data_IF_771983126569
#
_entry.id   IF_771983126569
#
_cell.length_a   1.000
_cell.length_b   1.000
_cell.length_c   1.000
_cell.angle_alpha   90.00
_cell.angle_beta   90.00
_cell.angle_gamma   90.00
#
_symmetry.space_group_name_H-M   'P 1'
#
loop_
_entity.id
_entity.type
_entity.pdbx_description
1 polymer ?
#
# COMPACT_ATOMS: atom_id res chain seq x y z
N UNK A 1 4.98 -5.90 -7.15
CA UNK A 1 4.92 -6.01 -5.54
C UNK A 1 3.82 -5.76 -5.20
N UNK A 2 3.03 -6.89 -5.07
CA UNK A 2 1.96 -6.79 -3.95
C UNK A 2 2.68 -7.33 -2.76
N UNK A 3 2.47 -6.62 -1.67
CA UNK A 3 2.50 -7.80 -0.66
C UNK A 3 0.91 -8.10 -0.28
N UNK A 4 1.21 -9.58 0.36
CA UNK A 4 -0.07 -10.19 0.60
C UNK A 4 -0.75 -9.28 2.43
N UNK A 5 -1.59 -8.36 2.20
CA UNK A 5 -1.86 -7.73 3.75
C UNK A 5 -2.13 -8.90 4.55
N UNK A 6 -2.08 -9.10 5.58
CA UNK A 6 -3.14 -9.50 6.82
C UNK A 6 -3.69 -8.14 7.18
N UNK A 7 -5.14 -7.98 7.13
CA UNK A 7 -6.33 -7.10 7.32
C UNK A 7 -6.40 -8.36 8.25
N UNK A 8 -6.74 -7.51 9.67
CA UNK A 8 -7.55 -7.83 10.59
C UNK A 8 -8.68 -6.98 10.72
N UNK A 9 -10.12 -7.46 10.80
CA UNK A 9 -11.51 -6.19 11.04
C UNK A 9 -12.39 -6.60 11.65
N UNK A 10 -13.47 -6.30 12.55
CA UNK A 10 -14.53 -6.52 12.69
C UNK A 10 -15.16 -5.13 13.77
N UNK A 11 -16.19 -5.08 13.94
CA UNK A 11 -16.92 -4.02 14.76
C UNK A 11 -18.48 -4.54 15.07
N UNK A 12 -18.74 -4.53 16.12
CA UNK A 12 -20.14 -4.52 16.38
C UNK A 12 -20.79 -3.27 16.55
N UNK A 13 -21.97 -2.79 16.51
CA UNK A 13 -22.35 -1.50 16.53
C UNK A 13 -23.51 -1.06 17.66
N UNK A 14 -23.46 -0.23 18.13
CA UNK A 14 -24.36 0.72 18.27
C UNK A 14 -24.53 2.13 18.03
N UNK A 15 -25.36 3.35 17.73
CA UNK A 15 -26.17 4.50 18.02
C UNK A 15 -26.05 5.31 18.96
N UNK A 16 -25.33 6.15 19.30
CA UNK A 16 -26.03 7.70 19.62
C UNK A 16 -25.12 8.63 19.94
N UNK A 17 -25.63 9.98 19.29
CA UNK A 17 -24.97 11.63 19.10
C UNK A 17 -25.28 11.96 20.53
N UNK A 18 -23.51 12.40 20.94
CA UNK A 18 -23.24 13.66 21.18
C UNK A 18 -22.17 14.08 21.04
N UNK A 19 -22.77 15.86 20.67
CA UNK A 19 -21.41 16.60 20.80
C UNK A 19 -20.58 17.42 21.71
N UNK A 20 -19.58 16.74 21.92
CA UNK A 20 -18.52 17.25 23.24
C UNK A 20 -17.58 17.99 22.30
N UNK A 21 -16.48 19.13 22.55
CA UNK A 21 -15.37 19.26 22.26
C UNK A 21 -14.68 18.92 23.68
N UNK A 22 -13.28 17.69 23.41
CA UNK A 22 -12.58 17.62 24.38
C UNK A 22 -10.54 18.03 23.88
N UNK A 23 -10.20 18.48 24.43
CA UNK A 23 -8.48 19.27 24.85
C UNK A 23 -8.08 18.09 25.21
N UNK A 24 -7.18 17.30 24.73
CA UNK A 24 -6.37 16.43 25.60
C UNK A 24 -4.83 16.16 25.30
N UNK A 25 -4.37 16.18 26.24
CA UNK A 25 -2.72 16.06 26.33
C UNK A 25 -2.04 14.61 26.54
N UNK A 26 -1.39 14.17 25.51
CA UNK A 26 -0.32 13.60 25.85
C UNK A 26 -0.66 12.59 26.43
N UNK A 27 -1.32 11.10 25.17
CA UNK A 27 -0.55 9.61 25.46
C UNK A 27 -1.64 8.91 24.71
N UNK A 28 -1.20 7.60 23.71
CA UNK A 28 -1.63 7.20 23.11
C UNK A 28 -2.33 6.99 22.68
N UNK A 29 -2.61 7.53 21.37
CA UNK A 29 -3.75 7.52 19.97
C UNK A 29 -4.53 6.07 19.80
N UNK A 30 -4.60 4.76 20.04
CA UNK A 30 -4.96 3.75 19.39
C UNK A 30 -4.81 2.70 20.30
N UNK A 31 -6.51 2.15 20.86
CA UNK A 31 -6.27 1.05 21.80
C UNK A 31 -5.83 -0.52 20.30
N UNK A 32 -4.86 -1.32 20.69
CA UNK A 32 -4.49 -2.31 19.85
C UNK A 32 -5.42 -3.05 19.83
N UNK A 33 -6.36 -3.29 18.62
CA UNK A 33 -7.13 -4.24 18.33
C UNK A 33 -6.74 -5.54 18.47
N UNK A 34 -8.44 -6.39 18.86
CA UNK A 34 -7.98 -7.85 18.98
C UNK A 34 -8.14 -8.77 17.69
N UNK A 35 -7.51 -10.04 17.45
CA UNK A 35 -7.68 -11.06 16.83
C UNK A 35 -8.61 -11.35 16.07
N UNK A 36 -9.05 -11.85 14.88
CA UNK A 36 -9.96 -11.85 14.05
C UNK A 36 -10.39 -12.70 12.98
N UNK A 37 -11.37 -13.31 12.39
CA UNK A 37 -10.70 -14.61 11.26
C UNK A 37 -10.65 -14.09 10.33
N UNK A 38 -10.51 -15.24 8.98
CA UNK A 38 -10.18 -15.16 7.64
C UNK A 38 -11.01 -14.28 6.62
N UNK A 39 -12.35 -13.82 6.57
CA UNK A 39 -12.98 -13.33 5.81
C UNK A 39 -13.28 -11.47 6.08
N UNK A 40 -12.20 -10.86 6.14
CA UNK A 40 -12.73 -9.14 6.11
C UNK A 40 -12.92 -8.35 5.40
N UNK A 41 -14.17 -8.45 5.17
CA UNK A 41 -14.94 -6.96 4.22
C UNK A 41 -14.17 -5.98 4.91
N UNK A 42 -13.32 -5.11 3.81
CA UNK A 42 -13.09 -3.44 4.22
C UNK A 42 -14.95 -2.52 3.75
N UNK A 43 -14.96 -1.97 5.30
CA UNK A 43 -16.17 -0.90 5.01
C UNK A 43 -15.00 0.36 5.25
N UNK A 44 -14.98 1.05 4.11
CA UNK A 44 -14.51 2.56 4.28
C UNK A 44 -15.86 3.37 3.77
N UNK A 45 -16.92 3.49 4.47
CA UNK A 45 -17.70 4.64 4.81
C UNK A 45 -17.21 5.84 4.44
N UNK A 46 -16.08 6.79 3.85
CA UNK A 46 -15.85 8.11 3.47
C UNK A 46 -16.79 8.29 2.26
N UNK A 47 -18.61 8.26 2.67
CA UNK A 47 -19.10 9.27 1.52
C UNK A 47 -18.58 10.59 1.51
N UNK A 48 -17.62 11.15 0.47
CA UNK A 48 -17.04 12.31 0.29
C UNK A 48 -17.68 12.97 0.99
N UNK A 49 -16.82 13.99 2.19
CA UNK A 49 -17.32 15.16 2.77
C UNK A 49 -17.09 16.28 1.69
N UNK A 50 -17.65 16.05 0.61
CA UNK A 50 -17.53 17.03 -0.73
C UNK A 50 -16.89 18.16 -0.46
N UNK A 51 -15.76 17.74 -0.54
CA UNK A 51 -14.45 18.60 -0.82
C UNK A 51 -14.71 19.43 -1.93
N UNK A 52 -15.24 20.82 -1.44
CA UNK A 52 -15.43 22.09 -2.06
C UNK A 52 -14.39 22.32 -2.47
N UNK A 53 -13.42 21.65 -3.59
CA UNK A 53 -12.18 21.66 -4.76
C UNK A 53 -12.55 23.04 -5.21
N UNK A 54 -11.99 24.36 -4.27
CA UNK A 54 -12.17 25.41 -4.58
C UNK A 54 -11.85 25.34 -6.52
N UNK A 55 -12.89 26.20 -6.82
CA UNK A 55 -12.96 25.58 -8.28
C UNK A 55 -12.08 26.64 -9.13
N UNK A 56 -10.99 27.10 -8.49
CA UNK A 56 -10.11 28.12 -9.21
C UNK A 56 -8.73 27.76 -9.22
N UNK A 57 -8.36 26.74 -8.77
CA UNK A 57 -6.88 26.29 -9.01
C UNK A 57 -6.57 24.83 -8.94
N UNK A 58 -5.38 24.16 -9.09
CA UNK A 58 -5.36 23.16 -9.79
C UNK A 58 -4.91 22.18 -8.27
N UNK A 59 -5.91 21.09 -8.06
CA UNK A 59 -5.32 20.64 -7.04
C UNK A 59 -3.54 20.36 -6.84
N UNK A 60 -3.08 20.51 -5.29
CA UNK A 60 -1.50 20.30 -4.98
C UNK A 60 -1.47 19.28 -4.45
N UNK A 61 -0.29 18.03 -5.06
CA UNK A 61 -0.50 16.64 -4.56
C UNK A 61 0.91 16.60 -4.10
N UNK A 62 0.81 16.19 -2.54
CA UNK A 62 2.57 15.91 -2.32
C UNK A 62 2.90 14.72 -2.51
N UNK A 63 4.07 14.21 -3.06
CA UNK A 63 5.03 13.75 -3.23
C UNK A 63 6.18 13.09 -2.34
N UNK A 64 6.69 12.92 -1.35
CA UNK A 64 7.50 12.41 -0.82
C UNK A 64 8.74 11.79 -2.02
N UNK A 65 10.09 12.23 -1.62
CA UNK A 65 11.14 11.49 -2.27
C UNK A 65 10.91 10.43 -1.60
N UNK A 66 11.19 8.90 -2.64
CA UNK A 66 11.62 7.77 -2.56
C UNK A 66 12.52 7.35 -1.33
N UNK A 67 13.60 7.69 -1.14
CA UNK A 67 14.46 7.31 -0.12
C UNK A 67 15.58 8.96 0.38
N UNK A 68 16.41 9.05 0.87
CA UNK A 68 17.33 10.06 1.51
C UNK A 68 18.39 9.86 0.28
N UNK A 69 18.79 8.60 -0.10
CA UNK A 69 19.93 8.48 -0.83
C UNK A 69 19.65 9.55 -2.56
N UNK A 70 18.01 9.20 -3.11
CA UNK A 70 17.69 9.46 -4.08
C UNK A 70 17.78 10.69 -3.95
N UNK A 71 17.28 11.43 -2.74
CA UNK A 71 17.17 12.84 -2.78
C UNK A 71 18.60 13.82 -2.81
N UNK A 72 19.55 13.12 -1.91
CA UNK A 72 20.67 13.61 -1.71
C UNK A 72 21.71 13.58 -3.31
N UNK A 73 21.36 12.84 -3.57
CA UNK A 73 21.61 12.66 -5.01
C UNK A 73 20.63 13.21 -6.18
N UNK A 74 19.90 13.49 -6.41
CA UNK A 74 18.72 14.10 -7.08
C UNK A 74 18.51 13.23 -8.30
N UNK A 75 17.98 12.20 -8.12
CA UNK A 75 17.84 11.02 -8.50
C UNK A 75 16.51 10.70 -8.76
N UNK A 76 16.01 11.29 -9.92
CA UNK A 76 14.57 11.05 -10.03
C UNK A 76 13.93 10.48 -11.21
N UNK A 77 14.52 9.78 -11.61
CA UNK A 77 13.92 8.40 -12.74
C UNK A 77 12.71 8.04 -12.69
N UNK A 78 12.79 7.37 -11.28
CA UNK A 78 11.53 6.52 -11.22
C UNK A 78 10.17 7.46 -10.70
N UNK A 79 11.13 8.69 -9.47
CA UNK A 79 9.94 9.66 -9.16
C UNK A 79 9.20 10.37 -10.28
N UNK A 80 9.80 10.81 -11.73
CA UNK A 80 9.23 10.93 -13.13
C UNK A 80 7.84 10.53 -13.13
N UNK A 81 7.63 9.06 -12.93
CA UNK A 81 6.46 8.22 -13.18
C UNK A 81 5.46 9.11 -12.17
N UNK A 82 5.50 9.00 -11.18
CA UNK A 82 4.52 9.30 -10.04
C UNK A 82 4.31 10.97 -10.53
N UNK A 83 5.18 11.98 -10.62
CA UNK A 83 4.68 13.35 -11.21
C UNK A 83 3.79 13.14 -12.70
N UNK A 84 4.53 12.69 -13.47
CA UNK A 84 3.63 12.45 -14.87
C UNK A 84 2.45 12.22 -14.73
N UNK A 85 2.06 11.35 -13.69
CA UNK A 85 1.16 10.42 -13.59
C UNK A 85 -0.01 11.46 -12.60
N UNK A 86 0.45 12.04 -11.42
CA UNK A 86 -0.54 13.33 -11.05
C UNK A 86 -0.18 14.33 -11.76
N UNK A 87 0.31 14.82 -12.97
CA UNK A 87 0.25 15.90 -14.17
C UNK A 87 -0.65 15.35 -15.26
N UNK A 88 -0.73 13.89 -15.21
CA UNK A 88 -1.77 13.72 -16.34
C UNK A 88 -3.22 13.52 -15.68
N UNK A 89 -3.57 13.41 -14.65
CA UNK A 89 -4.42 13.67 -13.67
C UNK A 89 -5.24 15.11 -13.19
N UNK A 90 -4.50 16.24 -13.95
CA UNK A 90 -4.89 17.94 -13.75
C UNK A 90 -4.54 18.23 -12.48
N UNK A 91 -3.56 17.68 -12.07
CA UNK A 91 -3.15 18.43 -10.58
C UNK A 91 -1.45 18.71 -10.91
N UNK A 92 -1.25 19.56 -10.06
CA UNK A 92 -0.18 20.13 -9.33
C UNK A 92 0.95 19.11 -8.56
N UNK A 93 1.95 18.57 -8.80
CA UNK A 93 2.98 17.91 -7.64
C UNK A 93 3.65 18.50 -7.06
N UNK A 94 3.88 18.48 -5.75
CA UNK A 94 4.89 19.08 -4.54
C UNK A 94 5.34 18.01 -4.08
N UNK A 95 7.05 18.06 -4.88
CA UNK A 95 7.85 16.98 -3.83
C UNK A 95 8.34 17.42 -2.58
N UNK A 96 8.29 16.88 -1.51
CA UNK A 96 8.11 16.68 -0.17
C UNK A 96 9.34 16.29 -0.14
N UNK A 97 10.46 16.96 0.42
CA UNK A 97 11.59 16.68 0.57
C UNK A 97 12.22 16.05 2.25
N UNK A 98 12.23 14.77 2.00
CA UNK A 98 12.59 14.15 3.59
C UNK A 98 13.82 15.04 4.31
N UNK A 99 14.38 15.59 4.22
CA UNK A 99 15.13 16.79 5.03
C UNK A 99 14.19 17.78 6.24
N UNK A 100 13.09 17.80 5.34
CA UNK A 100 12.64 18.82 6.39
C UNK A 100 12.51 18.61 7.53
N UNK A 101 12.52 19.63 8.88
CA UNK A 101 12.69 19.65 10.03
C UNK A 101 10.96 19.64 10.49
N UNK A 102 10.29 19.13 11.36
CA UNK A 102 9.06 18.53 11.37
C UNK A 102 7.80 19.95 11.57
N UNK A 103 8.36 21.15 11.97
CA UNK A 103 7.90 22.24 11.82
C UNK A 103 7.76 22.43 10.23
N UNK A 104 8.43 22.37 9.39
CA UNK A 104 8.68 22.82 7.78
C UNK A 104 8.14 21.72 7.37
N UNK A 105 7.80 20.36 7.43
CA UNK A 105 7.28 19.53 7.44
C UNK A 105 5.28 19.50 7.81
N UNK A 106 5.28 19.86 8.60
CA UNK A 106 3.99 20.43 8.68
C UNK A 106 3.27 21.45 8.16
N UNK A 107 3.84 22.65 8.33
CA UNK A 107 3.45 24.14 7.32
C UNK A 107 3.49 23.13 5.75
N UNK A 108 4.33 22.52 4.87
CA UNK A 108 4.24 22.12 4.15
C UNK A 108 3.07 21.21 4.03
N UNK A 109 2.52 20.29 4.20
CA UNK A 109 1.72 19.28 4.26
C UNK A 109 0.24 19.91 4.73
N UNK A 110 -0.08 20.98 5.71
CA UNK A 110 -1.03 21.51 5.45
C UNK A 110 -2.07 22.28 4.38
N UNK A 111 -0.84 22.93 3.96
CA UNK A 111 -1.29 23.52 2.21
C UNK A 111 -1.79 22.67 1.17
N UNK A 112 -1.47 21.66 1.25
CA UNK A 112 -1.81 20.68 0.37
C UNK A 112 -2.83 19.79 0.51
N UNK A 113 -3.84 19.94 -0.97
CA UNK A 113 -5.04 19.26 -0.61
C UNK A 113 -4.76 17.47 -0.99
N UNK A 114 -4.01 16.55 -1.00
CA UNK A 114 -4.24 15.15 -1.38
C UNK A 114 -2.31 14.86 -1.43
N UNK A 115 -2.24 13.31 -1.16
CA UNK A 115 -0.92 13.07 -0.94
C UNK A 115 -0.42 11.58 -1.84
N UNK A 116 0.31 11.36 -2.71
CA UNK A 116 0.84 10.26 -3.16
C UNK A 116 1.89 9.71 -2.52
N UNK A 117 2.08 8.94 -2.12
CA UNK A 117 3.33 7.66 -1.21
C UNK A 117 3.48 7.06 -1.86
N UNK A 118 5.03 7.28 -2.86
CA UNK A 118 5.86 6.45 -3.94
C UNK A 118 6.19 5.07 -3.43
N UNK A 119 6.24 3.85 -4.17
CA UNK A 119 7.31 2.73 -3.89
C UNK A 119 8.71 3.30 -3.63
N UNK A 120 9.53 2.45 -2.58
CA UNK A 120 10.66 2.81 -2.15
C UNK A 120 11.54 1.25 -2.26
N UNK A 121 12.60 1.07 -2.72
CA UNK A 121 13.96 0.09 -2.34
C UNK A 121 13.87 -0.36 -0.94
N UNK A 122 13.95 0.27 -0.35
CA UNK A 122 13.85 -0.12 1.64
C UNK A 122 12.70 -0.54 1.76
N UNK A 123 12.73 -0.79 2.95
CA UNK A 123 11.88 -1.80 3.31
C UNK A 123 11.00 -0.59 5.38
N UNK A 124 10.18 -1.26 5.72
CA UNK A 124 9.85 -0.24 6.71
C UNK A 124 10.14 -1.04 7.86
N UNK A 125 11.12 -0.46 8.89
CA UNK A 125 11.48 -0.83 10.02
C UNK A 125 10.81 -2.12 10.60
N UNK A 126 10.97 -3.09 11.11
CA UNK A 126 10.29 -4.03 11.80
C UNK A 126 10.17 -3.60 13.26
N UNK A 127 10.71 -2.67 13.71
CA UNK A 127 10.65 -2.26 15.38
C UNK A 127 9.30 -1.86 15.43
N UNK A 128 9.03 -0.85 14.23
CA UNK A 128 7.62 -0.12 13.99
C UNK A 128 6.13 -1.08 14.20
N UNK A 129 6.17 -1.84 13.83
CA UNK A 129 5.27 -3.12 13.96
C UNK A 129 5.72 -3.86 14.72
N UNK A 130 6.77 -4.06 15.69
CA UNK A 130 6.73 -4.70 16.98
C UNK A 130 7.63 -6.04 16.47
N UNK A 131 8.19 -6.77 15.17
CA UNK A 131 8.98 -8.05 14.69
C UNK A 131 10.13 -7.58 15.24
N UNK A 132 10.62 -8.68 15.36
CA UNK A 132 12.28 -9.10 15.07
C UNK A 132 12.54 -9.19 13.47
N UNK A 133 13.76 -8.55 13.32
CA UNK A 133 14.48 -7.71 11.79
C UNK A 133 14.51 -9.72 11.30
N UNK A 134 14.24 -10.05 9.78
CA UNK A 134 14.15 -10.95 9.45
C UNK A 134 15.93 -10.44 8.46
N UNK A 135 16.58 -11.95 8.59
CA UNK A 135 17.88 -11.69 7.66
C UNK A 135 17.95 -11.25 6.46
N UNK A 136 16.79 -11.33 5.74
CA UNK A 136 16.25 -10.73 3.69
C UNK A 136 15.89 -9.15 4.21
N UNK A 137 15.45 -8.40 5.38
CA UNK A 137 15.15 -7.39 5.11
C UNK A 137 15.81 -6.23 4.41
N UNK A 138 15.64 -5.42 4.08
CA UNK A 138 16.36 -4.13 3.29
C UNK A 138 16.38 -3.36 4.37
N UNK A 139 17.51 -2.39 4.56
CA UNK A 139 17.44 -1.34 5.70
C UNK A 139 16.36 -0.39 5.12
N UNK A 140 15.98 0.27 6.41
CA UNK A 140 15.08 1.26 6.41
C UNK A 140 15.09 2.62 6.15
N UNK A 141 14.78 3.68 6.02
CA UNK A 141 15.41 5.13 5.28
C UNK A 141 14.24 5.49 6.82
N UNK A 142 15.54 6.17 8.05
CA UNK A 142 14.38 6.87 9.30
C UNK A 142 13.97 8.09 8.65
N UNK A 143 14.07 9.02 7.59
CA UNK A 143 13.70 10.26 7.00
C UNK A 143 12.24 9.97 6.35
N UNK A 144 12.18 8.80 5.57
CA UNK A 144 11.41 8.56 4.73
C UNK A 144 9.95 8.24 5.48
N UNK A 145 10.35 7.06 6.79
CA UNK A 145 9.66 6.73 7.45
C UNK A 145 9.11 7.84 8.78
N UNK A 146 9.64 8.85 8.91
CA UNK A 146 8.92 9.92 9.67
C UNK A 146 8.05 10.69 8.62
N UNK A 147 8.72 11.14 7.75
CA UNK A 147 8.28 11.98 6.43
C UNK A 147 6.77 10.85 6.10
N UNK A 148 6.43 10.04 5.90
CA UNK A 148 5.44 9.05 5.45
C UNK A 148 4.34 9.10 6.41
N UNK A 149 4.64 9.09 7.82
CA UNK A 149 4.08 8.96 9.04
C UNK A 149 3.16 10.19 9.75
N UNK A 150 3.99 11.57 8.91
CA UNK A 150 3.59 12.67 9.22
C UNK A 150 2.69 13.05 8.20
N UNK A 151 2.76 12.64 7.10
CA UNK A 151 1.80 12.75 5.89
C UNK A 151 0.64 12.41 6.47
N UNK A 152 0.85 10.48 6.75
CA UNK A 152 -0.20 9.94 6.96
C UNK A 152 -1.55 10.58 8.10
N UNK A 153 -0.64 10.72 9.07
CA UNK A 153 -1.31 11.09 10.33
C UNK A 153 -1.99 12.37 9.97
N UNK A 154 -1.43 13.65 9.29
CA UNK A 154 -1.90 14.78 8.84
C UNK A 154 -3.53 14.75 7.70
N UNK A 155 -2.83 13.92 6.78
CA UNK A 155 -4.21 13.56 6.10
C UNK A 155 -5.28 12.69 6.38
N UNK A 156 -5.68 11.89 7.37
CA UNK A 156 -6.27 11.27 8.53
C UNK A 156 -6.83 12.22 9.43
N UNK A 157 -6.02 12.81 9.99
CA UNK A 157 -6.74 14.05 10.90
C UNK A 157 -7.43 14.99 9.95
N UNK A 158 -7.47 14.95 8.75
CA UNK A 158 -7.70 16.39 7.74
C UNK A 158 -8.62 15.65 6.94
N UNK A 159 -8.97 14.70 6.92
CA UNK A 159 -9.46 13.79 5.99
C UNK A 159 -9.04 14.29 4.03
N UNK A 160 -7.91 14.37 3.97
CA UNK A 160 -7.28 14.16 2.85
C UNK A 160 -6.91 13.38 2.07
N UNK A 161 -7.29 13.05 0.86
CA UNK A 161 -7.20 11.75 0.01
C UNK A 161 -5.71 11.59 0.21
N UNK A 162 -5.35 9.93 0.20
CA UNK A 162 -3.76 9.05 -0.01
C UNK A 162 -4.25 8.41 -0.52
N UNK A 163 -3.53 8.47 -1.70
CA UNK A 163 -2.97 7.28 -2.92
C UNK A 163 -1.09 6.57 -2.59
N UNK A 164 -1.32 5.32 -1.81
CA UNK A 164 -0.13 4.43 -1.35
C UNK A 164 0.16 3.46 -1.71
N UNK A 165 1.40 3.59 -2.75
CA UNK A 165 1.75 2.49 -3.50
C UNK A 165 2.95 2.11 -3.25
N UNK A 166 3.39 0.41 -3.16
CA UNK A 166 4.13 -0.07 -3.24
C UNK A 166 5.05 -0.30 -1.63
N UNK A 167 5.74 0.66 -0.98
CA UNK A 167 6.38 1.05 0.10
C UNK A 167 5.17 1.71 0.90
N UNK A 168 4.70 2.88 -0.64
CA UNK A 168 3.33 3.65 0.65
C UNK A 168 2.36 3.01 1.29
N UNK A 169 2.10 1.48 0.97
CA UNK A 169 0.94 1.38 1.35
C UNK A 169 1.18 0.31 2.17
N UNK A 170 2.41 -0.30 2.68
CA UNK A 170 3.19 -0.93 3.86
C UNK A 170 3.14 0.18 4.60
N UNK A 171 3.67 1.62 4.83
CA UNK A 171 3.96 2.45 5.85
C UNK A 171 2.32 2.71 6.24
N UNK A 172 1.61 3.00 5.52
CA UNK A 172 0.43 3.02 5.39
C UNK A 172 0.02 2.38 6.10
N UNK A 173 -0.04 0.81 6.49
CA UNK A 173 -0.95 -0.37 7.23
C UNK A 173 0.08 -0.18 8.44
N UNK A 174 1.67 -0.13 8.68
CA UNK A 174 1.95 -0.31 9.83
C UNK A 174 1.72 0.98 10.63
N UNK A 175 1.42 2.60 9.81
CA UNK A 175 1.29 3.96 10.86
C UNK A 175 -0.02 3.62 11.41
N UNK A 176 -1.53 2.92 10.48
CA UNK A 176 -2.15 2.40 11.39
C UNK A 176 -2.39 1.22 11.98
N UNK A 177 -1.30 0.63 12.57
CA UNK A 177 -0.85 -0.70 13.60
C UNK A 177 -0.68 -1.89 12.81
N UNK A 178 -0.80 -2.25 11.36
CA UNK A 178 -0.90 -3.43 10.64
C UNK A 178 0.37 -3.72 10.96
N UNK A 179 0.50 -5.19 10.70
CA UNK A 179 2.39 -5.98 10.54
C UNK A 179 2.63 -6.20 9.23
N UNK A 180 3.75 -6.52 8.78
CA UNK A 180 3.88 -7.07 7.59
C UNK A 180 4.90 -8.56 7.57
N UNK A 181 4.77 -9.18 6.30
CA UNK A 181 5.69 -9.77 6.41
C UNK A 181 6.88 -9.66 5.44
N UNK A 182 7.99 -9.59 6.13
CA UNK A 182 9.81 -9.27 5.81
C UNK A 182 9.83 -9.96 4.37
N UNK A 183 9.80 -11.51 4.65
CA UNK A 183 10.17 -12.33 3.09
C UNK A 183 9.14 -12.87 2.84
N UNK A 184 8.88 -12.77 1.80
CA UNK A 184 7.09 -13.58 0.95
C UNK A 184 7.52 -14.95 1.23
N UNK A 185 9.00 -15.16 0.22
CA UNK A 185 8.63 -16.50 -0.19
C UNK A 185 9.12 -17.62 1.18
N UNK A 186 10.15 -16.79 2.37
CA UNK A 186 10.26 -17.59 3.22
C UNK A 186 8.87 -17.40 4.85
N UNK A 187 8.63 -17.06 4.50
CA UNK A 187 7.19 -16.39 5.46
C UNK A 187 6.12 -17.32 5.16
N UNK A 188 5.40 -17.46 4.00
CA UNK A 188 4.27 -17.83 3.05
C UNK A 188 4.41 -19.21 2.32
N UNK A 189 5.49 -19.72 2.00
CA UNK A 189 5.85 -20.50 1.13
C UNK A 189 5.34 -20.64 -0.03
N UNK A 190 5.11 -19.26 -0.59
CA UNK A 190 4.46 -19.19 -1.70
C UNK A 190 5.19 -19.70 -3.04
N UNK A 191 5.03 -20.30 -4.31
CA UNK A 191 5.53 -20.15 -5.49
C UNK A 191 5.03 -18.88 -6.27
N UNK A 192 4.77 -18.16 -5.86
CA UNK A 192 4.06 -16.64 -6.58
C UNK A 192 5.13 -15.75 -6.28
N UNK A 193 5.83 -15.03 -7.46
CA UNK A 193 6.79 -13.95 -7.60
C UNK A 193 6.26 -12.83 -7.42
N UNK A 194 7.07 -12.22 -6.23
CA UNK A 194 6.64 -10.85 -6.28
C UNK A 194 7.75 -9.84 -6.40
N UNK A 195 8.95 -10.08 -6.65
CA UNK A 195 10.07 -9.44 -7.24
C UNK A 195 10.02 -9.38 -9.12
N UNK A 196 11.05 -8.77 -9.60
CA UNK A 196 11.30 -9.08 -11.10
C UNK A 196 12.82 -9.22 -10.72
N UNK A 197 13.69 -9.62 -9.53
CA UNK A 197 14.75 -9.86 -9.62
C UNK A 197 15.00 -11.29 -10.53
N UNK A 198 15.86 -11.17 -11.25
CA UNK A 198 16.07 -12.85 -12.28
C UNK A 198 15.02 -12.62 -13.07
N UNK A 199 14.19 -11.60 -13.46
CA UNK A 199 13.38 -11.61 -14.89
C UNK A 199 14.15 -10.65 -16.61
N UNK A 200 13.88 -11.24 -17.17
CA UNK A 200 14.29 -10.67 -18.26
C UNK A 200 14.02 -9.18 -18.39
N UNK A 201 14.65 -8.19 -19.21
CA UNK A 201 15.03 -6.83 -18.96
C UNK A 201 13.96 -6.51 -19.71
N UNK A 202 13.07 -7.13 -21.00
CA UNK A 202 12.14 -6.77 -21.58
C UNK A 202 10.73 -7.77 -20.62
N UNK A 203 10.86 -8.34 -19.68
CA UNK A 203 9.70 -8.69 -19.16
C UNK A 203 8.51 -7.73 -18.61
N UNK A 204 7.16 -8.27 -18.75
CA UNK A 204 6.13 -7.39 -18.80
C UNK A 204 6.35 -7.01 -17.27
N UNK A 205 5.44 -5.73 -16.97
CA UNK A 205 5.30 -4.86 -15.67
C UNK A 205 4.39 -5.82 -14.85
N UNK A 206 3.36 -6.51 -15.37
CA UNK A 206 2.64 -7.76 -14.85
C UNK A 206 3.32 -8.80 -14.86
N UNK A 207 3.55 -9.08 -13.66
CA UNK A 207 4.27 -10.74 -13.37
C UNK A 207 3.47 -11.54 -12.92
N UNK A 208 2.56 -11.39 -12.08
CA UNK A 208 1.26 -12.29 -11.91
C UNK A 208 -0.35 -11.64 -11.48
N UNK A 209 -0.95 -12.79 -11.89
CA UNK A 209 -2.30 -11.84 -11.80
C UNK A 209 -3.02 -11.31 -10.24
N UNK A 210 -3.95 -10.77 -9.74
CA UNK A 210 -3.89 -9.89 -8.63
C UNK A 210 -5.72 -10.19 -8.46
N UNK A 211 -6.36 -10.63 -7.79
CA UNK A 211 -8.14 -10.56 -7.73
C UNK A 211 -8.19 -9.45 -6.95
N UNK A 212 -9.29 -8.37 -7.93
CA UNK A 212 -10.06 -7.36 -7.14
C UNK A 212 -10.81 -7.85 -6.31
N UNK A 213 -10.86 -7.50 -4.87
CA UNK A 213 -11.98 -7.23 -4.15
C UNK A 213 -13.86 -6.79 -4.23
N UNK A 214 -14.71 -7.47 -4.57
CA UNK A 214 -16.02 -6.85 -5.39
C UNK A 214 -16.29 -5.91 -3.78
N UNK A 215 -16.94 -4.75 -4.67
CA UNK A 215 -17.46 -3.88 -3.59
C UNK A 215 -16.81 -2.80 -2.76
N UNK A 216 -15.26 -3.10 -3.32
CA UNK A 216 -14.20 -1.97 -2.96
C UNK A 216 -14.11 -1.17 -4.03
N UNK A 217 -13.68 0.21 -3.34
CA UNK A 217 -12.94 1.73 -4.26
C UNK A 217 -12.72 1.11 -5.83
N UNK A 218 -11.57 0.25 -5.58
CA UNK A 218 -10.48 -0.41 -6.53
C UNK A 218 -11.72 -1.14 -7.66
N UNK A 219 -12.25 -1.59 -7.14
CA UNK A 219 -13.49 -2.31 -8.29
C UNK A 219 -14.41 -1.47 -9.17
N UNK A 220 -14.79 -0.44 -8.43
CA UNK A 220 -15.09 0.90 -8.42
C UNK A 220 -14.43 1.57 -9.76
N UNK A 221 -13.37 1.86 -9.31
CA UNK A 221 -12.56 2.64 -10.24
C UNK A 221 -12.25 1.60 -11.13
N UNK A 222 -11.85 0.18 -11.11
CA UNK A 222 -11.54 -0.60 -12.24
C UNK A 222 -12.85 -0.98 -13.44
N UNK A 223 -14.20 -0.91 -12.97
CA UNK A 223 -15.13 -0.61 -13.33
C UNK A 223 -14.84 0.49 -14.29
N UNK A 224 -14.88 1.72 -14.16
CA UNK A 224 -15.36 2.80 -14.72
C UNK A 224 -14.14 3.34 -16.04
N UNK A 225 -12.78 2.42 -15.55
CA UNK A 225 -11.61 2.70 -16.70
C UNK A 225 -11.97 1.18 -17.18
N UNK A 226 -10.91 1.77 -18.98
CA UNK A 226 -11.29 0.66 -19.87
C UNK A 226 -10.23 -0.61 -19.18
N UNK A 227 -10.01 -1.01 -18.40
CA UNK A 227 -9.40 -2.28 -17.64
C UNK A 227 -10.32 -3.42 -17.98
N UNK A 228 -9.88 -3.81 -18.70
CA UNK A 228 -10.65 -4.97 -19.40
C UNK A 228 -10.61 -6.08 -18.00
N UNK A 229 -11.51 -6.13 -17.08
CA UNK A 229 -11.57 -7.45 -16.18
C UNK A 229 -11.36 -8.74 -17.02
N UNK A 230 -10.03 -8.87 -16.68
CA UNK A 230 -9.96 -10.65 -17.34
C UNK A 230 -10.17 -11.86 -16.13
N UNK A 231 -11.05 -11.71 -16.25
CA UNK A 231 -11.92 -13.02 -15.60
C UNK A 231 -11.37 -14.13 -15.27
N UNK A 232 -11.61 -14.92 -14.31
CA UNK A 232 -11.19 -16.06 -14.12
C UNK A 232 -10.57 -16.98 -14.86
N UNK A 233 -8.72 -16.78 -15.46
CA UNK A 233 -8.15 -17.82 -15.99
C UNK A 233 -8.96 -19.19 -16.19
N UNK A 234 -8.65 -20.24 -17.25
CA UNK A 234 -9.27 -21.90 -16.88
C UNK A 234 -8.03 -22.55 -15.98
N UNK A 235 -9.13 -22.78 -14.81
CA UNK A 235 -8.17 -23.78 -13.92
C UNK A 235 -7.93 -24.82 -14.81
N UNK A 236 -6.44 -25.22 -14.22
CA UNK A 236 -5.90 -26.59 -14.77
C UNK A 236 -6.33 -27.71 -15.10
N UNK A 237 -6.52 -28.37 -15.82
CA UNK A 237 -7.04 -29.72 -15.91
C UNK A 237 -6.15 -30.75 -15.43
N UNK A 238 -6.72 -31.37 -14.17
CA UNK A 238 -6.22 -32.49 -13.17
C UNK A 238 -5.65 -33.55 -14.32
N UNK A 239 -4.55 -33.57 -14.48
CA UNK A 239 -3.48 -35.11 -15.33
C UNK A 239 -4.17 -36.06 -14.65
N UNK A 240 -4.97 -37.03 -15.03
CA UNK A 240 -5.24 -38.39 -14.98
C UNK A 240 -3.64 -38.79 -15.34
N UNK A 241 -3.07 -39.51 -13.73
CA UNK A 241 -1.82 -40.24 -14.06
C UNK A 241 -2.30 -41.63 -14.80
N UNK A 242 -1.92 -42.22 -15.91
CA UNK A 242 -2.39 -43.30 -16.37
C UNK A 242 -1.03 -44.17 -15.64
N UNK A 243 -1.39 -45.01 -14.53
CA UNK A 243 -0.87 -46.16 -14.07
C UNK A 243 -0.71 -47.05 -14.95
N UNK A 244 0.51 -47.01 -15.62
CA UNK A 244 0.87 -48.04 -16.64
C UNK A 244 1.28 -49.85 -15.67
N UNK A 245 0.46 -50.29 -16.00
CA UNK A 245 0.06 -51.71 -15.66
C UNK A 245 1.36 -52.75 -16.57
N UNK A 246 2.37 -52.85 -16.12
CA UNK A 246 3.47 -53.57 -16.85
C UNK A 246 2.83 -54.95 -16.54
N UNK A 247 2.49 -55.91 -17.29
CA UNK A 247 2.34 -57.51 -17.39
C UNK A 247 3.35 -58.14 -18.14
N UNK A 248 4.20 -59.12 -17.49
CA UNK A 248 4.96 -59.90 -18.00
C UNK A 248 4.85 -60.95 -17.16
N UNK A 249 4.46 -62.26 -17.64
CA UNK A 249 4.37 -63.47 -17.40
C UNK A 249 5.11 -64.25 -18.03
N UNK A 250 6.39 -64.82 -17.51
CA UNK A 250 6.41 -66.65 -17.37
C UNK A 250 6.69 -66.70 -19.51
N UNK A 251 7.61 -67.54 -19.48
CA UNK A 251 8.12 -68.49 -20.19
C UNK A 251 9.16 -68.06 -21.04
N UNK A 252 10.70 -68.84 -21.17
CA UNK A 252 10.99 -70.84 -20.75
C UNK A 252 12.46 -70.14 -21.48
#
# INVERSE_FOLDING_TARGET
MHLVYKLNLSCKGSSAFFHRSFVFTHRSLFPRLPPSPPDATIWCSMTAVNPQLSSTSRPRVGIPWRTSQEEANQVTNKLQYYFAAVTAAKAEFVPVSLQLSPDQLAALIKDLDAFVLPGAPTDVNPSLYRALRHAKTHDADPNREKTDFAIIEHAFASGKPVLAICYGCQSLNVCLGGTLYQDIASELHTSIEHSKEGLPPDAPDAIHPARIEAGGEIAQLAATSDFADRGPGPRPARRRTRSGRSDRSRRA
#
